data_IF_068513466099
#
_entry.id   IF_068513466099
#
_cell.length_a   1.000
_cell.length_b   1.000
_cell.length_c   1.000
_cell.angle_alpha   90.00
_cell.angle_beta   90.00
_cell.angle_gamma   90.00
#
_symmetry.space_group_name_H-M   'P 1'
#
loop_
_entity.id
_entity.type
_entity.pdbx_description
1 polymer ?
#
# COMPACT_ATOMS: atom_id res chain seq x y z
N UNK A 1 -26.21 -11.18 2.43
CA UNK A 1 -26.50 -10.05 3.14
C UNK A 1 -27.05 -8.89 2.09
N UNK A 2 -28.16 -9.14 1.54
CA UNK A 2 -28.75 -7.76 0.69
C UNK A 2 -27.79 -6.39 0.60
N UNK A 3 -27.66 -6.17 -0.42
CA UNK A 3 -26.59 -5.04 -1.11
C UNK A 3 -25.10 -5.12 -0.28
N UNK A 4 -24.49 -5.91 0.05
CA UNK A 4 -23.07 -6.43 -0.14
C UNK A 4 -22.76 -6.68 -1.54
N UNK A 5 -21.55 -5.75 -1.25
CA UNK A 5 -20.23 -6.17 -2.68
C UNK A 5 -18.77 -6.79 -2.08
N UNK A 6 -18.31 -7.55 -2.63
CA UNK A 6 -17.24 -8.06 -1.85
C UNK A 6 -16.14 -7.79 -3.20
N UNK A 7 -14.92 -8.15 -2.75
CA UNK A 7 -13.46 -7.63 -3.76
C UNK A 7 -13.23 -8.81 -4.24
N UNK A 8 -14.19 -9.52 -5.01
CA UNK A 8 -14.04 -10.88 -5.98
C UNK A 8 -13.10 -11.67 -6.74
N UNK A 9 -12.40 -10.36 -7.27
CA UNK A 9 -11.33 -10.07 -8.63
C UNK A 9 -10.42 -10.49 -7.83
N UNK A 10 -10.03 -9.31 -6.95
CA UNK A 10 -8.85 -9.60 -5.84
C UNK A 10 -8.54 -10.90 -5.32
N UNK A 11 -9.58 -11.92 -5.21
CA UNK A 11 -9.89 -13.14 -3.93
C UNK A 11 -9.77 -13.89 -5.34
N UNK A 12 -10.16 -13.85 -6.54
CA UNK A 12 -9.65 -14.76 -7.65
C UNK A 12 -8.27 -14.58 -8.28
N UNK A 13 -7.63 -13.32 -8.16
CA UNK A 13 -5.94 -13.36 -8.40
C UNK A 13 -4.90 -13.89 -7.21
N UNK A 14 -5.51 -14.03 -5.55
CA UNK A 14 -5.34 -14.87 -4.71
C UNK A 14 -5.21 -16.23 -5.14
N UNK A 15 -5.94 -16.82 -5.48
CA UNK A 15 -6.29 -18.06 -5.95
C UNK A 15 -5.50 -18.77 -6.74
N UNK A 16 -5.64 -17.87 -7.92
CA UNK A 16 -4.38 -17.95 -9.05
C UNK A 16 -2.85 -17.86 -8.89
N UNK A 17 -2.39 -17.20 -7.88
CA UNK A 17 -1.24 -16.96 -7.47
C UNK A 17 -1.03 -18.07 -6.55
N UNK A 18 -1.48 -18.67 -5.45
CA UNK A 18 -2.06 -20.24 -4.89
C UNK A 18 -1.91 -21.32 -5.79
N UNK A 19 -2.33 -21.32 -6.97
CA UNK A 19 -2.53 -22.24 -7.77
C UNK A 19 -1.08 -22.34 -8.22
N UNK A 20 -0.54 -21.34 -8.56
CA UNK A 20 1.17 -21.15 -9.55
C UNK A 20 1.30 -21.61 -8.54
N UNK A 21 1.70 -21.25 -7.48
CA UNK A 21 2.88 -21.69 -6.37
C UNK A 21 2.94 -23.29 -6.22
N UNK A 22 2.00 -23.82 -6.57
CA UNK A 22 1.95 -25.14 -6.30
C UNK A 22 1.87 -25.60 -7.48
N UNK A 23 2.08 -24.88 -8.93
CA UNK A 23 2.34 -25.34 -10.05
C UNK A 23 4.56 -25.37 -9.89
N UNK A 24 4.66 -24.32 -9.64
CA UNK A 24 5.74 -24.05 -9.81
C UNK A 24 6.57 -25.33 -8.51
N UNK A 25 6.01 -25.90 -7.28
CA UNK A 25 6.56 -26.98 -6.67
C UNK A 25 6.40 -28.62 -6.96
N UNK A 26 5.53 -28.76 -7.93
CA UNK A 26 5.92 -29.65 -8.96
C UNK A 26 6.13 -29.52 -9.65
N UNK A 27 6.88 -28.71 -10.52
CA UNK A 27 7.75 -28.53 -11.53
C UNK A 27 8.81 -28.56 -10.93
N UNK A 28 9.38 -28.49 -9.96
CA UNK A 28 10.72 -28.52 -9.17
C UNK A 28 10.81 -29.34 -9.08
N UNK A 29 9.78 -30.49 -8.24
CA UNK A 29 10.31 -31.80 -7.93
C UNK A 29 10.59 -32.54 -9.26
N UNK A 30 9.63 -32.65 -10.35
CA UNK A 30 9.86 -32.85 -11.79
C UNK A 30 11.41 -32.69 -12.42
N UNK A 31 11.64 -31.63 -12.32
CA UNK A 31 12.98 -31.51 -12.85
C UNK A 31 14.18 -31.75 -12.02
N UNK A 32 13.87 -32.18 -10.71
CA UNK A 32 14.67 -32.50 -9.35
C UNK A 32 15.21 -34.01 -9.95
N UNK A 33 14.08 -34.57 -10.28
CA UNK A 33 14.32 -36.07 -10.60
C UNK A 33 14.38 -37.01 -12.20
N UNK A 34 15.43 -36.06 -12.59
CA UNK A 34 16.28 -36.98 -13.63
C UNK A 34 16.81 -38.00 -13.45
N UNK A 35 17.00 -39.11 -14.40
CA UNK A 35 17.39 -40.03 -14.65
C UNK A 35 18.32 -40.19 -15.82
N UNK A 36 19.69 -40.44 -15.61
CA UNK A 36 20.61 -40.92 -16.44
C UNK A 36 20.36 -39.54 -17.74
N UNK A 37 20.26 -40.31 -18.78
CA UNK A 37 20.48 -39.68 -20.23
C UNK A 37 18.88 -38.54 -20.54
N UNK A 38 17.44 -39.15 -19.69
CA UNK A 38 16.53 -38.13 -20.11
C UNK A 38 15.51 -38.16 -18.42
N UNK A 39 15.02 -36.95 -18.27
CA UNK A 39 14.17 -36.51 -17.32
C UNK A 39 12.55 -37.05 -18.43
N UNK A 40 12.35 -38.07 -17.35
CA UNK A 40 10.64 -38.32 -17.83
C UNK A 40 9.63 -37.66 -17.17
N UNK A 41 9.24 -36.61 -16.57
CA UNK A 41 8.69 -36.01 -16.13
C UNK A 41 7.82 -34.42 -16.81
N UNK A 42 8.77 -35.18 -17.89
CA UNK A 42 8.44 -33.24 -19.21
C UNK A 42 6.93 -33.23 -19.30
N UNK A 43 5.82 -34.30 -19.69
CA UNK A 43 4.33 -33.84 -19.48
C UNK A 43 3.95 -33.52 -18.51
N UNK A 44 4.41 -34.20 -17.58
CA UNK A 44 3.58 -33.10 -15.75
C UNK A 44 4.50 -31.81 -15.60
N UNK A 45 5.61 -31.29 -15.91
CA UNK A 45 6.40 -30.07 -15.97
C UNK A 45 5.59 -29.44 -16.66
N UNK A 46 5.28 -29.80 -18.41
CA UNK A 46 4.56 -29.25 -19.41
C UNK A 46 3.42 -28.15 -19.22
N UNK A 47 2.79 -28.82 -18.48
CA UNK A 47 1.15 -29.24 -18.05
C UNK A 47 1.27 -28.35 -17.06
N UNK A 48 1.95 -28.16 -16.25
CA UNK A 48 2.37 -27.30 -14.56
C UNK A 48 2.13 -25.66 -15.24
N UNK A 49 3.19 -25.72 -16.03
CA UNK A 49 4.12 -24.03 -16.71
C UNK A 49 2.94 -23.95 -17.48
N UNK A 50 1.94 -24.66 -18.33
CA UNK A 50 1.09 -24.27 -19.64
C UNK A 50 0.32 -23.68 -19.03
N UNK A 51 -0.34 -24.59 -17.59
CA UNK A 51 -1.77 -24.10 -16.90
C UNK A 51 -1.53 -22.85 -15.96
N UNK A 52 -0.23 -22.72 -15.99
CA UNK A 52 0.24 -20.85 -14.77
C UNK A 52 -0.11 -20.02 -15.65
N UNK A 53 0.79 -20.25 -17.15
CA UNK A 53 0.98 -19.24 -18.13
C UNK A 53 -0.80 -18.96 -18.45
N UNK A 54 -1.72 -20.07 -18.33
CA UNK A 54 -3.14 -20.19 -19.13
C UNK A 54 -4.02 -18.94 -17.72
N UNK A 55 -3.50 -19.15 -16.68
CA UNK A 55 -4.15 -18.88 -15.48
C UNK A 55 -3.81 -17.44 -14.79
N UNK A 56 -2.43 -16.81 -15.11
CA UNK A 56 -1.77 -15.56 -15.03
C UNK A 56 -2.08 -14.86 -16.20
N UNK A 57 -2.82 -15.28 -17.06
CA UNK A 57 -2.41 -14.46 -18.42
C UNK A 57 -4.49 -13.84 -18.27
N UNK A 58 -5.08 -14.82 -17.96
CA UNK A 58 -6.78 -15.01 -18.21
C UNK A 58 -7.20 -13.95 -16.71
N UNK A 59 -6.60 -14.29 -15.31
CA UNK A 59 -6.48 -13.87 -14.50
C UNK A 59 -6.19 -11.62 -14.67
N UNK A 60 -5.24 -11.83 -15.31
CA UNK A 60 -4.27 -10.49 -15.17
C UNK A 60 -5.12 -9.61 -15.97
N UNK A 61 -5.47 -9.71 -17.00
CA UNK A 61 -6.56 -9.28 -18.30
C UNK A 61 -7.75 -8.82 -17.42
N UNK A 62 -8.08 -10.02 -16.93
CA UNK A 62 -9.66 -9.73 -15.81
C UNK A 62 -9.44 -8.48 -14.94
N UNK A 63 -8.53 -9.02 -14.18
CA UNK A 63 -8.01 -7.80 -13.04
C UNK A 63 -7.61 -6.71 -13.61
N UNK A 64 -7.28 -6.18 -14.40
CA UNK A 64 -6.53 -5.30 -15.31
C UNK A 64 -8.17 -4.72 -15.31
N UNK A 65 -9.07 -5.01 -16.26
CA UNK A 65 -10.02 -4.58 -16.76
C UNK A 65 -11.34 -4.31 -16.09
N UNK A 66 -11.48 -5.37 -15.02
CA UNK A 66 -12.81 -5.53 -14.41
C UNK A 66 -12.53 -4.76 -12.88
N UNK A 67 -11.35 -4.73 -12.65
CA UNK A 67 -10.85 -4.23 -10.87
C UNK A 67 -10.20 -2.84 -10.99
N UNK A 68 -9.07 -3.17 -11.99
CA UNK A 68 -8.21 -1.50 -11.70
C UNK A 68 -8.68 -0.35 -12.54
N UNK A 69 -8.71 -0.91 -13.77
CA UNK A 69 -9.07 0.02 -14.78
C UNK A 69 -10.46 1.46 -13.96
N UNK A 70 -11.41 0.88 -12.82
CA UNK A 70 -12.53 1.40 -12.52
C UNK A 70 -12.27 1.71 -10.93
N UNK A 71 -10.74 1.61 -10.62
CA UNK A 71 -10.70 2.28 -8.99
C UNK A 71 -10.69 3.96 -9.22
N UNK A 72 -11.29 4.18 -7.73
CA UNK A 72 -11.91 5.57 -7.65
C UNK A 72 -11.40 5.20 -6.12
N UNK A 73 -10.55 6.92 -5.61
CA UNK A 73 -9.90 7.17 -4.53
C UNK A 73 -11.14 7.90 -3.70
N UNK A 74 -11.23 7.53 -2.52
CA UNK A 74 -12.01 8.55 -1.82
C UNK A 74 -10.79 9.36 -1.24
N UNK A 75 -10.64 10.54 -1.84
CA UNK A 75 -9.86 11.79 -1.58
C UNK A 75 -9.82 12.52 -0.05
N UNK A 76 -11.05 12.67 -0.13
CA UNK A 76 -11.24 13.30 1.64
C UNK A 76 -11.01 12.31 2.65
N UNK A 77 -11.71 11.39 2.70
CA UNK A 77 -11.19 10.04 3.61
C UNK A 77 -9.37 9.67 3.80
N UNK A 78 -9.11 9.52 2.34
CA UNK A 78 -7.55 9.46 2.08
C UNK A 78 -6.86 10.71 2.83
N UNK A 79 -6.96 12.01 2.79
CA UNK A 79 -6.50 12.96 2.88
C UNK A 79 -6.33 12.91 4.85
N UNK A 80 -8.17 13.03 5.10
CA UNK A 80 -7.84 12.58 6.65
C UNK A 80 -6.76 11.55 7.19
N UNK A 81 -7.34 10.08 6.56
CA UNK A 81 -5.80 9.20 7.04
C UNK A 81 -4.47 10.01 7.18
N UNK A 82 -4.15 10.70 6.47
CA UNK A 82 -3.02 11.17 6.00
C UNK A 82 -2.60 12.51 7.13
N UNK A 83 -3.75 13.38 7.14
CA UNK A 83 -3.39 14.51 8.11
C UNK A 83 -3.57 14.02 10.11
N UNK A 84 -3.79 12.63 10.03
CA UNK A 84 -4.46 12.02 11.02
C UNK A 84 -2.71 11.10 11.68
N UNK A 85 -2.17 10.76 10.79
CA UNK A 85 -1.41 10.02 10.77
C UNK A 85 -0.35 10.89 12.21
N UNK A 86 -0.28 9.88 13.13
CA UNK A 86 0.77 10.25 13.98
C UNK A 86 2.30 10.80 14.16
N UNK A 87 2.65 10.27 12.45
CA UNK A 87 3.80 10.10 12.43
C UNK A 87 4.30 11.76 11.56
N UNK A 88 3.10 12.40 11.08
CA UNK A 88 3.58 13.73 10.56
C UNK A 88 3.66 15.12 11.38
N UNK A 89 3.79 14.51 12.65
CA UNK A 89 4.07 15.43 14.05
C UNK A 89 6.15 14.95 13.81
N UNK A 90 6.67 14.48 13.29
CA UNK A 90 7.99 14.45 13.28
C UNK A 90 8.89 15.78 12.69
N UNK A 91 8.16 16.74 11.80
CA UNK A 91 9.29 17.62 11.34
C UNK A 91 9.15 18.74 12.20
N UNK A 92 8.51 18.58 13.47
CA UNK A 92 7.98 19.72 14.13
C UNK A 92 9.04 19.33 15.35
N UNK A 93 9.31 18.57 15.50
CA UNK A 93 10.65 17.89 16.71
C UNK A 93 11.50 19.51 16.91
N UNK A 94 11.96 19.66 15.84
CA UNK A 94 13.34 20.81 16.07
C UNK A 94 12.26 22.44 15.90
N UNK A 95 11.01 22.47 16.53
CA UNK A 95 10.36 23.65 17.31
C UNK A 95 9.94 23.44 18.15
N UNK A 96 8.80 22.15 19.04
CA UNK A 96 8.41 21.98 19.89
C UNK A 96 9.17 21.00 20.84
N UNK A 97 10.33 20.42 19.99
CA UNK A 97 11.18 19.21 20.83
C UNK A 97 10.43 17.86 20.46
N UNK A 98 10.55 16.63 20.89
CA UNK A 98 10.78 15.18 20.65
C UNK A 98 9.20 14.80 21.70
N UNK A 99 9.37 15.35 22.68
CA UNK A 99 8.90 14.80 24.06
C UNK A 99 7.30 15.26 23.83
N UNK A 100 7.38 16.64 23.37
CA UNK A 100 6.13 17.06 23.01
C UNK A 100 5.29 16.98 21.61
N UNK A 101 6.11 16.46 20.96
CA UNK A 101 5.71 16.53 19.82
C UNK A 101 4.91 14.65 19.57
N UNK A 102 5.38 13.83 20.53
CA UNK A 102 5.27 12.61 21.00
C UNK A 102 3.83 12.49 21.74
N UNK A 103 3.65 13.49 22.95
CA UNK A 103 2.66 13.96 23.49
C UNK A 103 1.22 14.23 22.45
N UNK A 104 1.62 15.27 21.86
CA UNK A 104 0.97 15.60 20.68
C UNK A 104 0.15 14.25 19.60
N UNK A 105 1.42 13.37 19.29
CA UNK A 105 0.20 12.63 18.24
C UNK A 105 -0.14 11.54 19.25
N UNK A 106 -0.09 11.39 20.13
CA UNK A 106 -1.05 10.51 21.43
C UNK A 106 -2.10 11.09 21.67
N UNK A 107 -2.08 12.27 21.96
CA UNK A 107 -3.45 13.01 22.12
C UNK A 107 -4.18 13.18 20.62
N UNK A 108 -3.80 13.61 19.75
CA UNK A 108 -4.39 13.26 18.45
C UNK A 108 -4.94 12.02 18.04
N UNK A 109 -4.47 11.26 18.55
CA UNK A 109 -4.81 9.89 18.55
C UNK A 109 -5.54 8.76 19.07
N UNK A 110 -5.95 9.65 20.58
CA UNK A 110 -6.48 9.10 21.53
C UNK A 110 -7.86 9.83 20.89
N UNK A 111 -8.10 11.06 20.58
CA UNK A 111 -9.05 12.40 20.34
C UNK A 111 -9.32 12.23 19.09
N UNK A 112 -9.16 11.22 17.92
CA UNK A 112 -9.39 11.48 16.99
C UNK A 112 -9.79 12.98 16.14
N UNK A 113 -8.16 13.56 16.12
CA UNK A 113 -7.76 14.96 15.64
C UNK A 113 -6.75 15.10 15.11
N UNK A 114 -6.94 16.13 14.00
CA UNK A 114 -5.46 16.34 13.35
C UNK A 114 -4.54 16.57 14.55
N UNK A 115 -3.27 16.26 13.75
CA UNK A 115 -1.96 17.30 14.45
C UNK A 115 -2.09 18.59 14.08
N UNK A 116 -2.27 19.24 13.39
CA UNK A 116 -2.49 20.86 13.26
C UNK A 116 -3.41 20.99 14.61
N UNK A 117 -4.48 20.49 14.38
CA UNK A 117 -5.98 21.07 15.72
C UNK A 117 -4.90 20.55 17.13
N UNK A 118 -4.37 19.25 17.26
CA UNK A 118 -3.79 19.00 18.72
C UNK A 118 -2.90 19.89 18.64
N UNK A 119 -2.33 20.62 17.69
CA UNK A 119 -1.28 21.29 17.96
C UNK A 119 -1.49 22.91 18.70
N UNK A 120 -2.56 23.25 18.15
CA UNK A 120 -3.33 24.55 18.13
C UNK A 120 -4.11 24.51 19.82
N UNK A 121 -4.63 23.44 19.91
CA UNK A 121 -5.39 23.13 21.52
C UNK A 121 -4.55 22.83 22.37
N UNK A 122 -3.50 22.65 22.25
CA UNK A 122 -2.44 22.32 22.82
C UNK A 122 -1.41 23.96 23.31
N UNK A 123 -1.62 25.09 22.68
CA UNK A 123 -1.01 26.09 22.92
C UNK A 123 0.29 26.01 22.57
N UNK A 124 0.89 25.42 21.43
CA UNK A 124 1.99 25.78 21.11
C UNK A 124 2.60 26.20 19.99
N UNK A 125 1.65 26.99 19.69
CA UNK A 125 1.80 28.35 18.21
C UNK A 125 2.54 29.38 19.28
N UNK A 126 3.23 29.92 19.10
CA UNK A 126 4.40 31.26 19.68
C UNK A 126 5.28 31.55 18.55
N UNK A 127 6.33 32.10 19.17
CA UNK A 127 8.04 32.38 18.55
C UNK A 127 8.62 31.39 18.13
N UNK A 128 8.11 30.23 18.28
CA UNK A 128 9.16 29.06 17.88
C UNK A 128 8.14 28.40 16.70
N UNK A 129 7.03 28.53 16.83
CA UNK A 129 6.11 27.68 15.38
C UNK A 129 5.06 29.24 15.41
N UNK A 130 4.90 29.28 14.24
CA UNK A 130 3.66 30.22 13.72
C UNK A 130 2.92 29.44 13.52
N UNK A 131 1.55 29.90 12.67
CA UNK A 131 0.82 29.24 12.10
C UNK A 131 0.97 28.46 10.58
N UNK A 132 1.33 29.64 9.90
CA UNK A 132 1.95 29.43 8.48
C UNK A 132 3.04 28.54 8.82
N UNK A 133 3.95 28.70 9.69
CA UNK A 133 5.13 27.48 9.69
C UNK A 133 4.81 26.34 9.91
N UNK A 134 3.31 25.51 11.07
CA UNK A 134 2.97 25.01 11.62
C UNK A 134 2.52 23.93 9.97
N UNK A 135 1.90 24.95 9.16
CA UNK A 135 1.00 24.64 7.79
C UNK A 135 1.53 24.29 6.61
N UNK A 136 3.14 25.20 7.15
CA UNK A 136 4.27 24.46 5.97
C UNK A 136 4.62 23.06 6.37
N UNK A 137 4.88 22.69 7.25
CA UNK A 137 5.51 21.41 7.96
C UNK A 137 4.53 20.39 7.72
N UNK A 138 3.18 20.47 8.21
CA UNK A 138 2.42 19.49 8.30
C UNK A 138 1.51 19.10 6.75
N UNK A 139 2.18 20.13 5.80
CA UNK A 139 1.40 19.73 4.17
C UNK A 139 1.70 18.46 4.19
N UNK A 140 0.91 17.40 4.04
CA UNK A 140 1.21 16.02 3.62
C UNK A 140 1.34 15.31 2.55
N UNK A 141 1.16 16.58 1.64
CA UNK A 141 1.37 16.29 -0.24
C UNK A 141 2.56 16.62 0.02
N UNK A 142 3.47 17.77 0.30
CA UNK A 142 4.81 18.05 0.14
C UNK A 142 5.70 17.25 0.88
N UNK A 143 5.16 16.50 2.38
CA UNK A 143 6.04 14.97 2.24
C UNK A 143 5.94 13.97 1.53
N UNK A 144 5.41 13.84 1.24
CA UNK A 144 5.10 12.78 -0.18
C UNK A 144 5.99 13.00 -1.35
N UNK A 145 6.79 14.11 -1.51
CA UNK A 145 7.55 14.67 -2.12
C UNK A 145 7.11 14.31 -3.95
N UNK A 146 5.55 14.27 -3.83
CA UNK A 146 5.13 14.39 -4.85
C UNK A 146 5.71 15.02 -6.60
N UNK A 147 6.10 15.84 -6.00
CA UNK A 147 6.88 16.81 -6.82
C UNK A 147 8.05 16.17 -8.09
N UNK A 148 8.74 15.15 -7.12
CA UNK A 148 9.86 14.74 -7.80
C UNK A 148 9.41 13.48 -8.31
N UNK A 149 7.93 12.81 -8.85
CA UNK A 149 7.57 12.28 -9.89
C UNK A 149 7.46 12.47 -10.76
N UNK A 150 7.08 14.22 -11.07
CA UNK A 150 6.77 14.75 -12.35
C UNK A 150 7.86 15.05 -13.57
N UNK A 151 9.62 14.85 -12.70
CA UNK A 151 10.75 15.40 -13.64
C UNK A 151 11.14 14.22 -14.29
N UNK A 152 11.10 12.61 -14.03
CA UNK A 152 11.51 11.11 -14.59
C UNK A 152 10.35 10.84 -15.24
N UNK A 153 8.93 11.41 -15.43
CA UNK A 153 8.28 10.89 -16.57
C UNK A 153 7.71 11.99 -17.95
N UNK A 154 8.57 12.03 -18.51
CA UNK A 154 8.46 12.03 -20.27
C UNK A 154 9.44 11.06 -20.93
#
# INVERSE_FOLDING_TARGET
MPGKVNPVLPEAVTQVAAQVIGNDAAIAWGGANGAFELNVYIPMMARNILESFKLLTNVSRLFAQRCIAGLTANVEHLRRLAESSPSIVTPLNSAIGYEEAAAVAKQALKERKTIRQTVIDRGLIGDRLSIEDLDRRLDVLAMAKAEQLDSDRL
#
